data_IF_291949515298
#
_entry.id   IF_291949515298
#
_cell.length_a   1.000
_cell.length_b   1.000
_cell.length_c   1.000
_cell.angle_alpha   90.00
_cell.angle_beta   90.00
_cell.angle_gamma   90.00
#
_symmetry.space_group_name_H-M   'P 1'
#
loop_
_entity.id
_entity.type
_entity.pdbx_description
1 polymer ?
#
# COMPACT_ATOMS: atom_id res chain seq x y z
N UNK A 1 -4.49 -6.10 30.79
CA UNK A 1 -3.56 -6.52 30.17
C UNK A 1 -3.78 -5.43 28.65
N UNK A 2 -2.70 -4.60 28.82
CA UNK A 2 -2.30 -3.89 27.91
C UNK A 2 -1.32 -4.03 26.76
N UNK A 3 -1.64 -4.81 26.01
CA UNK A 3 -0.46 -4.92 24.95
C UNK A 3 0.04 -3.79 24.43
N UNK A 4 1.59 -3.67 25.47
CA UNK A 4 2.38 -2.62 25.04
C UNK A 4 2.89 -3.09 23.91
N UNK A 5 2.27 -2.72 22.49
CA UNK A 5 3.38 -3.03 21.46
C UNK A 5 4.88 -2.06 21.14
N UNK A 6 5.91 -2.95 20.96
CA UNK A 6 7.18 -2.94 21.49
C UNK A 6 8.17 -1.21 21.23
N UNK A 7 7.78 -0.87 22.43
CA UNK A 7 9.33 0.36 22.13
C UNK A 7 10.27 -0.01 21.02
N UNK A 8 10.38 0.12 20.02
CA UNK A 8 11.30 -0.43 18.87
C UNK A 8 12.46 0.68 19.07
N UNK A 9 13.25 0.99 19.94
CA UNK A 9 14.39 1.42 19.91
C UNK A 9 15.22 1.26 19.06
N UNK A 10 15.18 3.09 18.01
CA UNK A 10 16.11 3.21 17.29
C UNK A 10 15.49 3.18 15.68
N UNK A 11 13.96 2.84 15.43
CA UNK A 11 14.00 2.58 14.18
C UNK A 11 13.95 3.83 12.99
N UNK A 12 14.81 3.96 12.37
CA UNK A 12 15.43 4.42 10.63
C UNK A 12 14.34 3.93 9.81
N UNK A 13 13.22 4.39 9.53
CA UNK A 13 12.53 3.86 8.54
C UNK A 13 12.60 4.13 7.28
N UNK A 14 13.03 2.84 6.39
CA UNK A 14 14.10 2.79 5.19
C UNK A 14 13.04 3.57 4.15
N UNK A 15 11.88 3.65 4.51
CA UNK A 15 10.54 3.72 3.13
C UNK A 15 10.10 4.88 3.46
N UNK A 16 10.38 5.79 4.70
CA UNK A 16 9.64 6.89 5.37
C UNK A 16 8.59 7.68 4.41
N UNK A 17 9.42 7.83 3.21
CA UNK A 17 9.13 9.12 2.60
C UNK A 17 7.97 8.74 1.89
N UNK A 18 8.10 7.43 1.05
CA UNK A 18 7.96 7.08 0.22
C UNK A 18 6.24 6.70 0.51
N UNK A 19 6.52 5.61 1.81
CA UNK A 19 4.87 5.51 2.53
C UNK A 19 4.09 6.83 3.21
N UNK A 20 4.79 7.67 3.29
CA UNK A 20 4.04 9.21 3.87
C UNK A 20 3.67 9.71 2.25
N UNK A 21 4.29 9.71 1.07
CA UNK A 21 3.72 9.66 -0.32
C UNK A 21 2.26 8.65 -0.77
N UNK A 22 2.69 7.62 -0.90
CA UNK A 22 1.59 6.78 -0.84
C UNK A 22 0.52 6.73 0.10
N UNK A 23 0.36 7.17 1.53
CA UNK A 23 -0.67 7.13 2.69
C UNK A 23 -1.49 8.85 2.02
N UNK A 24 -0.27 9.59 1.84
CA UNK A 24 -1.45 11.18 1.75
C UNK A 24 -1.91 11.30 0.49
N UNK A 25 -1.46 10.41 -0.76
CA UNK A 25 -2.21 10.28 -1.98
C UNK A 25 -3.28 9.21 -1.55
N UNK A 26 -3.38 8.37 -0.78
CA UNK A 26 -4.32 7.24 -0.87
C UNK A 26 -5.83 8.38 0.23
N UNK A 27 -5.34 9.28 0.80
CA UNK A 27 -6.52 10.03 1.98
C UNK A 27 -7.07 10.85 0.87
N UNK A 28 -6.07 11.90 -0.11
CA UNK A 28 -6.52 13.04 -1.15
C UNK A 28 -7.83 12.02 -1.99
N UNK A 29 -7.25 11.12 -2.20
CA UNK A 29 -8.34 10.47 -3.32
C UNK A 29 -9.50 10.05 -2.73
N UNK A 30 -9.40 9.57 -1.49
CA UNK A 30 -10.58 9.11 -0.49
C UNK A 30 -11.23 10.30 0.13
N UNK A 31 -10.61 11.28 0.41
CA UNK A 31 -11.62 12.87 0.47
C UNK A 31 -12.31 13.14 -0.66
N UNK A 32 -11.79 12.94 -1.94
CA UNK A 32 -12.17 13.19 -3.24
C UNK A 32 -13.44 12.84 -4.00
N UNK A 33 -13.46 11.45 -3.46
CA UNK A 33 -14.36 10.32 -3.74
C UNK A 33 -15.66 9.94 -3.21
N UNK A 34 -14.86 9.56 -2.01
CA UNK A 34 -15.58 9.29 -0.98
C UNK A 34 -15.72 7.81 -1.03
N UNK A 35 -16.14 7.21 0.14
CA UNK A 35 -15.98 6.07 0.51
C UNK A 35 -17.21 5.20 -0.16
N UNK A 36 -17.10 4.39 -0.67
CA UNK A 36 -17.06 3.25 -1.55
C UNK A 36 -16.95 3.08 -3.15
N UNK A 37 -16.07 3.60 -3.68
CA UNK A 37 -15.45 3.73 -4.72
C UNK A 37 -14.83 2.27 -5.09
N UNK A 38 -14.90 1.46 -6.19
CA UNK A 38 -14.31 0.11 -6.74
C UNK A 38 -13.01 0.68 -6.74
N UNK A 39 -12.75 -1.10 -6.53
CA UNK A 39 -11.06 -1.16 -6.69
C UNK A 39 -10.52 -1.13 -8.02
N UNK A 40 -10.89 -0.85 -9.30
CA UNK A 40 -10.14 -0.01 -10.47
C UNK A 40 -10.08 1.08 -10.77
N UNK A 41 -11.08 2.12 -10.38
CA UNK A 41 -10.99 3.76 -10.02
C UNK A 41 -10.07 3.87 -9.66
N UNK A 42 -9.71 3.44 -8.03
CA UNK A 42 -9.01 3.82 -6.43
C UNK A 42 -7.68 3.60 -7.26
N UNK A 43 -7.35 2.07 -7.84
CA UNK A 43 -5.59 1.89 -8.42
C UNK A 43 -5.40 2.58 -9.58
N UNK A 44 -6.84 3.35 -10.48
CA UNK A 44 -5.98 3.96 -11.60
C UNK A 44 -5.47 5.91 -10.83
N UNK A 45 -6.50 6.00 -10.11
CA UNK A 45 -6.56 7.33 -9.39
C UNK A 45 -5.33 7.17 -8.47
N UNK A 46 -4.85 6.76 -7.37
CA UNK A 46 -3.98 6.44 -7.14
C UNK A 46 -1.89 6.37 -7.76
N UNK A 47 -2.56 5.87 -8.58
CA UNK A 47 -1.25 5.46 -9.80
C UNK A 47 -0.68 6.63 -10.68
N UNK A 48 -2.06 7.16 -10.74
CA UNK A 48 -1.67 8.93 -11.27
C UNK A 48 -1.71 10.26 -10.85
N UNK A 49 -1.79 9.96 -9.20
CA UNK A 49 -1.41 11.17 -8.37
C UNK A 49 0.23 10.73 -7.87
N UNK A 50 0.12 10.16 -7.52
CA UNK A 50 1.51 8.86 -7.45
C UNK A 50 2.73 9.49 -8.31
N UNK A 51 1.98 9.14 -10.12
CA UNK A 51 2.97 9.79 -10.81
C UNK A 51 3.12 11.26 -10.81
N UNK A 52 2.31 12.14 -10.52
CA UNK A 52 2.35 13.15 -10.65
C UNK A 52 3.42 14.02 -9.48
N UNK A 53 3.20 13.14 -8.21
CA UNK A 53 4.01 13.16 -7.21
C UNK A 53 5.49 12.84 -7.22
N UNK A 54 5.89 12.38 -8.91
CA UNK A 54 7.09 12.64 -9.59
C UNK A 54 7.42 10.79 -9.00
N UNK A 55 6.80 9.81 -8.60
CA UNK A 55 6.80 8.43 -8.34
C UNK A 55 6.90 7.82 -10.02
N UNK A 56 7.77 6.91 -9.67
CA UNK A 56 7.78 5.52 -10.61
C UNK A 56 6.65 4.93 -10.58
N UNK A 57 5.53 4.32 -10.96
CA UNK A 57 4.44 3.97 -10.24
C UNK A 57 4.30 2.29 -11.89
N UNK A 58 4.34 1.43 -11.57
CA UNK A 58 3.69 0.51 -12.05
C UNK A 58 2.48 0.09 -11.86
N UNK A 59 1.69 -0.30 -12.57
CA UNK A 59 0.14 -0.99 -11.85
C UNK A 59 -0.14 -2.76 -12.74
N UNK A 60 -0.42 -3.96 -11.58
CA UNK A 60 -0.64 -5.01 -12.42
C UNK A 60 0.60 -5.46 -12.93
N UNK A 61 1.59 -5.32 -12.26
CA UNK A 61 2.56 -6.22 -12.63
C UNK A 61 2.73 -7.70 -12.50
N UNK A 62 3.49 -8.72 -13.26
CA UNK A 62 3.55 -9.74 -13.13
C UNK A 62 4.50 -10.25 -12.40
N UNK A 63 3.72 -10.29 -10.85
CA UNK A 63 4.80 -11.16 -9.83
C UNK A 63 4.79 -12.82 -9.79
N UNK A 64 6.31 -12.73 -10.21
CA UNK A 64 6.41 -14.38 -10.13
C UNK A 64 6.51 -15.10 -8.97
N UNK A 65 5.19 -15.49 -8.15
CA UNK A 65 5.21 -15.26 -7.12
C UNK A 65 5.27 -17.04 -7.58
N UNK A 66 6.62 -18.04 -6.76
CA UNK A 66 6.82 -19.63 -6.67
C UNK A 66 5.44 -20.54 -6.28
N UNK A 67 4.97 -21.24 -6.85
CA UNK A 67 3.64 -21.51 -6.49
C UNK A 67 3.81 -22.35 -4.91
N UNK A 68 5.02 -22.26 -4.52
CA UNK A 68 4.87 -22.74 -3.28
C UNK A 68 3.65 -21.96 -1.75
N UNK A 69 4.50 -21.09 -1.99
CA UNK A 69 4.26 -19.94 -1.11
C UNK A 69 2.72 -19.04 -0.98
N UNK A 70 2.05 -19.62 -2.33
CA UNK A 70 0.75 -19.16 -2.41
C UNK A 70 0.03 -20.56 -1.62
N UNK A 71 -0.06 -21.82 -2.04
CA UNK A 71 -0.49 -22.60 -1.51
C UNK A 71 -0.23 -23.01 0.64
N UNK A 72 0.44 -22.09 1.27
CA UNK A 72 0.73 -22.07 2.59
C UNK A 72 0.10 -21.20 2.66
N UNK A 73 -0.51 -19.96 2.52
CA UNK A 73 -1.25 -18.72 2.61
C UNK A 73 -2.63 -19.01 2.64
N UNK A 74 -3.03 -20.49 1.47
CA UNK A 74 -4.24 -20.72 1.56
C UNK A 74 -4.74 -22.23 2.25
N UNK A 75 -3.86 -22.62 3.15
CA UNK A 75 -4.09 -24.01 3.68
C UNK A 75 -4.35 -23.73 5.46
N UNK A 76 -4.56 -22.49 5.78
CA UNK A 76 -5.08 -22.05 6.86
C UNK A 76 -5.79 -21.49 6.92
N UNK A 77 -7.18 -22.18 6.55
CA UNK A 77 -8.77 -22.23 6.83
C UNK A 77 -9.50 -23.46 7.38
#
# INVERSE_FOLDING_TARGET
MGRHWGEVDGEEHPHKEITQAIIGEAIEIQKALGHGLLEDPYKVCLAHSLRLAGHKVKREVFLDIGASEILRASAFQ
#
